data_IF_651291854182
#
_entry.id   IF_651291854182
#
_cell.length_a   1.000
_cell.length_b   1.000
_cell.length_c   1.000
_cell.angle_alpha   90.00
_cell.angle_beta   90.00
_cell.angle_gamma   90.00
#
_symmetry.space_group_name_H-M   'P 1'
#
loop_
_entity.id
_entity.type
_entity.pdbx_description
1 polymer ?
#
# COMPACT_ATOMS: atom_id res chain seq x y z
N UNK A 1 30.82 -11.61 -8.92
CA UNK A 1 30.50 -10.70 -10.38
C UNK A 1 28.78 -10.68 -10.53
N UNK A 2 28.17 -11.98 -10.19
CA UNK A 2 26.84 -11.79 -10.57
C UNK A 2 26.14 -10.68 -9.78
N UNK A 3 26.13 -10.89 -8.52
CA UNK A 3 25.97 -9.60 -7.25
C UNK A 3 25.97 -8.04 -7.82
N UNK A 4 27.15 -8.06 -8.24
CA UNK A 4 27.82 -6.71 -9.07
C UNK A 4 27.16 -6.50 -10.00
N UNK A 5 26.87 -7.31 -11.38
CA UNK A 5 26.17 -6.66 -12.15
C UNK A 5 24.78 -6.39 -12.09
N UNK A 6 23.89 -7.35 -11.38
CA UNK A 6 23.05 -6.85 -10.72
C UNK A 6 22.55 -5.83 -9.93
N UNK A 7 23.56 -5.26 -8.97
CA UNK A 7 23.45 -3.59 -8.22
C UNK A 7 23.87 -2.76 -9.01
N UNK A 8 24.40 -3.00 -10.10
CA UNK A 8 25.05 -2.02 -11.10
C UNK A 8 23.77 -1.73 -12.00
N UNK A 9 22.81 -3.05 -12.00
CA UNK A 9 21.95 -2.65 -13.32
C UNK A 9 20.31 -1.86 -12.17
N UNK A 10 20.42 -2.22 -11.34
CA UNK A 10 19.47 -1.85 -10.43
C UNK A 10 20.08 0.15 -10.02
N UNK A 11 21.51 0.51 -9.87
CA UNK A 11 21.66 1.40 -10.30
C UNK A 11 21.61 2.59 -11.21
N UNK A 12 21.76 1.61 -12.31
CA UNK A 12 21.45 2.52 -13.51
C UNK A 12 20.26 2.82 -13.94
N UNK A 13 19.46 1.56 -13.47
CA UNK A 13 17.85 1.64 -13.65
C UNK A 13 16.98 3.42 -12.58
N UNK A 14 18.13 3.25 -11.72
CA UNK A 14 17.82 4.26 -10.60
C UNK A 14 18.01 5.84 -11.39
N UNK A 15 19.27 5.84 -11.85
CA UNK A 15 19.55 6.78 -12.60
C UNK A 15 19.74 7.48 -13.67
N UNK A 16 19.35 6.37 -14.77
CA UNK A 16 18.98 6.63 -15.93
C UNK A 16 16.80 6.07 -16.19
N UNK A 17 16.72 5.41 -15.62
CA UNK A 17 15.07 4.63 -15.94
C UNK A 17 15.17 3.95 -17.31
N UNK A 18 14.66 2.92 -17.30
CA UNK A 18 14.40 1.71 -17.92
C UNK A 18 14.67 2.31 -19.75
N UNK A 19 14.18 3.16 -20.10
CA UNK A 19 14.56 3.52 -21.61
C UNK A 19 15.67 3.55 -21.73
N UNK A 20 17.08 4.21 -20.80
CA UNK A 20 17.97 4.79 -21.49
C UNK A 20 19.05 4.20 -21.00
N UNK A 21 18.70 3.27 -19.65
CA UNK A 21 19.44 1.81 -19.49
C UNK A 21 20.32 1.27 -20.07
N UNK A 22 21.54 0.87 -20.66
CA UNK A 22 22.78 0.16 -21.69
C UNK A 22 23.24 -0.88 -21.24
N UNK A 23 23.35 -2.18 -21.66
CA UNK A 23 24.21 -2.94 -21.02
C UNK A 23 26.10 -2.59 -21.11
N UNK A 24 26.28 -1.52 -21.53
CA UNK A 24 27.26 -1.09 -21.61
C UNK A 24 27.60 -0.05 -20.37
N UNK A 25 26.51 0.77 -19.84
CA UNK A 25 26.36 1.63 -19.14
C UNK A 25 26.93 0.50 -17.53
N UNK A 26 25.84 -0.70 -17.35
CA UNK A 26 26.15 -1.64 -16.47
C UNK A 26 27.46 -2.11 -16.30
N UNK A 27 27.71 -2.62 -17.62
CA UNK A 27 29.26 -3.46 -17.55
C UNK A 27 30.46 -2.48 -17.20
N UNK A 28 30.48 -1.37 -17.96
CA UNK A 28 31.47 -0.04 -16.79
C UNK A 28 31.14 0.09 -15.79
N UNK A 29 29.91 0.59 -14.94
CA UNK A 29 29.63 0.57 -13.18
C UNK A 29 29.92 -0.75 -12.84
N UNK A 30 29.47 -2.29 -13.54
CA UNK A 30 29.99 -3.22 -12.46
C UNK A 30 31.06 -3.48 -12.93
N UNK A 31 32.34 -2.85 -13.65
CA UNK A 31 33.55 -3.47 -13.50
C UNK A 31 33.70 -5.03 -14.41
N UNK A 32 32.89 -5.07 -15.79
CA UNK A 32 33.00 -6.23 -16.35
C UNK A 32 33.00 -5.79 -17.85
N UNK A 33 33.62 -6.82 -18.42
CA UNK A 33 33.47 -6.81 -19.93
C UNK A 33 31.92 -7.37 -20.57
N UNK A 34 31.49 -6.40 -21.38
CA UNK A 34 29.80 -6.73 -21.77
C UNK A 34 29.65 -8.02 -22.26
N UNK A 35 30.68 -8.65 -22.67
CA UNK A 35 30.34 -9.73 -23.30
C UNK A 35 30.32 -11.03 -22.24
N UNK A 36 30.91 -10.69 -20.88
CA UNK A 36 30.39 -11.82 -19.63
C UNK A 36 28.88 -11.26 -19.02
N UNK A 37 28.21 -10.12 -19.27
CA UNK A 37 26.57 -9.96 -19.20
C UNK A 37 26.32 -10.87 -20.33
N UNK A 38 26.44 -10.63 -21.93
CA UNK A 38 25.55 -11.20 -22.68
C UNK A 38 25.78 -12.72 -22.50
N UNK A 39 26.93 -13.20 -22.27
CA UNK A 39 26.98 -14.71 -21.92
C UNK A 39 25.57 -15.13 -21.04
N UNK A 40 25.00 -14.47 -20.03
CA UNK A 40 24.86 -14.73 -18.72
C UNK A 40 22.87 -14.02 -19.86
N UNK A 41 22.68 -13.02 -19.36
CA UNK A 41 21.44 -12.37 -19.86
C UNK A 41 21.49 -11.72 -21.60
N UNK A 42 20.76 -12.30 -22.43
CA UNK A 42 20.83 -12.15 -23.70
C UNK A 42 20.65 -10.74 -24.26
N UNK A 43 19.52 -10.03 -23.28
CA UNK A 43 19.39 -8.97 -23.67
C UNK A 43 19.29 -7.93 -22.28
N UNK A 44 18.85 -6.32 -22.33
CA UNK A 44 18.54 -5.63 -21.68
C UNK A 44 16.96 -6.43 -20.30
N UNK A 45 16.71 -6.54 -20.90
CA UNK A 45 15.38 -7.34 -20.31
C UNK A 45 15.51 -7.88 -19.25
N UNK A 46 15.88 -9.34 -19.75
CA UNK A 46 16.56 -10.85 -19.29
C UNK A 46 17.38 -9.90 -17.93
N UNK A 47 18.35 -8.88 -18.19
CA UNK A 47 19.32 -8.50 -17.36
C UNK A 47 18.44 -7.80 -16.26
N UNK A 48 17.73 -6.79 -16.48
CA UNK A 48 16.93 -5.78 -15.43
C UNK A 48 15.83 -7.06 -15.19
N UNK A 49 15.25 -7.92 -15.63
CA UNK A 49 14.15 -8.57 -14.95
C UNK A 49 15.18 -9.51 -13.82
N UNK A 50 16.43 -9.78 -13.55
CA UNK A 50 17.22 -10.89 -12.96
C UNK A 50 17.33 -9.72 -11.52
N UNK A 51 17.38 -8.38 -11.86
CA UNK A 51 18.34 -7.51 -11.44
C UNK A 51 16.79 -7.40 -10.13
N UNK A 52 15.32 -6.82 -10.92
CA UNK A 52 14.43 -7.20 -10.22
C UNK A 52 14.05 -7.90 -9.46
N UNK A 53 14.25 -8.90 -9.69
CA UNK A 53 13.89 -10.28 -9.31
C UNK A 53 14.83 -10.31 -7.75
N UNK A 54 15.92 -10.15 -7.99
CA UNK A 54 16.90 -10.70 -7.09
C UNK A 54 16.84 -9.77 -5.76
N UNK A 55 16.69 -8.28 -5.76
CA UNK A 55 16.17 -7.18 -5.47
C UNK A 55 14.88 -7.53 -4.52
N UNK A 56 13.85 -8.10 -5.43
CA UNK A 56 12.60 -8.69 -4.65
C UNK A 56 12.97 -9.30 -3.82
N UNK A 57 13.76 -10.50 -4.12
CA UNK A 57 14.02 -11.80 -2.70
C UNK A 57 14.38 -11.65 -1.59
N UNK A 58 14.97 -10.31 -1.25
CA UNK A 58 15.74 -9.42 -0.13
C UNK A 58 14.21 -8.62 0.61
N UNK A 59 13.84 -9.74 1.42
CA UNK A 59 12.25 -9.35 1.64
C UNK A 59 12.38 -8.20 2.72
N UNK A 60 11.13 -7.69 2.41
CA UNK A 60 10.66 -6.62 4.15
C UNK A 60 10.41 -7.83 5.12
N UNK A 61 11.27 -7.52 6.42
CA UNK A 61 11.14 -7.84 7.44
C UNK A 61 9.19 -8.34 7.48
N UNK A 62 8.60 -9.17 7.80
CA UNK A 62 7.00 -9.34 8.31
C UNK A 62 7.44 -9.65 10.28
N UNK A 63 6.72 -8.17 10.67
CA UNK A 63 6.54 -7.98 11.85
C UNK A 63 5.83 -9.19 13.22
N UNK A 64 6.35 -9.39 13.87
CA UNK A 64 5.21 -10.70 14.52
C UNK A 64 6.08 -9.90 16.12
N UNK A 65 4.86 -9.15 16.74
CA UNK A 65 4.91 -8.33 18.31
C UNK A 65 3.74 -8.88 19.37
N UNK A 66 2.66 -9.77 18.30
CA UNK A 66 1.47 -10.36 18.69
C UNK A 66 0.75 -9.20 19.15
N UNK A 67 1.01 -7.90 18.60
CA UNK A 67 0.13 -6.43 18.36
C UNK A 67 -0.08 -6.20 16.45
N UNK A 68 -1.46 -5.93 16.64
CA UNK A 68 -1.59 -5.75 15.51
C UNK A 68 -1.62 -4.51 15.07
N UNK A 69 -1.64 -3.30 15.75
CA UNK A 69 -1.09 -2.34 15.85
C UNK A 69 -0.09 -1.62 15.39
N UNK A 70 0.95 -2.50 16.55
CA UNK A 70 2.16 -2.11 16.33
C UNK A 70 3.38 -2.90 14.67
N UNK A 71 2.62 -3.91 14.89
CA UNK A 71 2.76 -5.26 13.36
C UNK A 71 2.86 -4.08 12.20
N UNK A 72 1.54 -3.71 12.10
CA UNK A 72 1.14 -2.51 10.81
C UNK A 72 1.72 -0.98 10.70
N UNK A 73 2.32 -0.85 11.97
CA UNK A 73 2.98 0.11 12.05
C UNK A 73 4.67 0.18 11.54
N UNK A 74 5.20 -1.01 12.55
CA UNK A 74 6.71 -1.46 11.57
C UNK A 74 6.75 -2.13 10.37
N UNK A 75 6.03 -2.23 9.82
CA UNK A 75 5.55 -2.63 8.50
C UNK A 75 5.49 -1.39 7.32
N UNK A 76 4.18 -0.42 7.70
CA UNK A 76 4.61 0.70 6.99
C UNK A 76 6.04 1.26 6.86
N UNK A 77 6.22 1.65 8.43
CA UNK A 77 7.90 2.25 8.45
C UNK A 77 8.75 1.52 7.85
N UNK A 78 8.95 0.38 7.52
CA UNK A 78 9.75 -0.70 6.76
C UNK A 78 9.66 -0.02 5.23
N UNK A 79 8.47 -0.12 4.91
CA UNK A 79 7.87 0.08 3.43
C UNK A 79 8.72 1.31 2.96
N UNK A 80 7.94 2.48 3.67
CA UNK A 80 8.35 3.60 3.55
C UNK A 80 9.80 3.97 3.38
N UNK A 81 10.98 3.19 4.47
CA UNK A 81 11.85 3.72 4.72
C UNK A 81 12.55 2.86 3.40
N UNK A 82 12.42 1.56 2.71
CA UNK A 82 12.69 1.02 1.32
C UNK A 82 12.58 1.33 0.77
N UNK A 83 11.76 2.27 0.31
CA UNK A 83 11.08 3.46 -0.80
C UNK A 83 11.87 4.66 -1.26
N UNK A 84 12.59 4.84 0.08
CA UNK A 84 13.39 5.99 0.13
C UNK A 84 14.67 5.83 -0.41
N UNK A 85 14.93 4.24 -0.65
CA UNK A 85 16.65 3.71 -1.42
C UNK A 85 16.12 4.06 -2.81
N UNK A 86 16.92 4.75 -3.77
CA UNK A 86 16.47 4.78 -4.89
C UNK A 86 16.69 3.60 -6.21
N UNK A 87 16.92 2.32 -5.40
CA UNK A 87 17.11 1.15 -6.12
C UNK A 87 15.44 0.82 -6.29
N UNK A 88 14.74 0.83 -4.47
CA UNK A 88 13.74 0.27 -4.54
C UNK A 88 12.69 1.21 -5.21
N UNK A 89 12.52 2.33 -5.29
CA UNK A 89 11.89 3.73 -5.83
C UNK A 89 11.68 3.51 -7.20
N UNK A 90 13.10 2.78 -8.22
CA UNK A 90 13.39 2.92 -9.05
C UNK A 90 12.52 1.42 -9.82
N UNK A 91 12.58 0.52 -9.15
CA UNK A 91 11.74 -1.08 -9.01
C UNK A 91 10.07 -0.74 -9.35
N UNK A 92 9.65 -0.16 -8.29
CA UNK A 92 8.44 -0.16 -8.07
C UNK A 92 7.86 1.20 -9.48
N UNK A 93 8.55 2.46 -9.52
CA UNK A 93 8.33 2.99 -10.63
C UNK A 93 8.58 2.32 -12.12
N UNK A 94 9.17 1.52 -12.71
CA UNK A 94 9.62 0.81 -13.73
C UNK A 94 8.21 -0.09 -13.56
N UNK A 95 7.94 -1.01 -12.82
CA UNK A 95 6.99 -1.64 -12.31
C UNK A 95 5.32 -1.35 -12.99
N UNK A 96 5.20 0.19 -12.37
CA UNK A 96 4.22 1.05 -12.33
C UNK A 96 3.85 1.47 -14.08
N UNK A 97 4.92 2.36 -14.28
CA UNK A 97 4.99 2.83 -15.67
C UNK A 97 4.69 1.75 -16.88
N UNK A 98 4.74 0.77 -16.67
CA UNK A 98 4.89 -0.40 -17.76
C UNK A 98 3.50 -0.58 -17.76
N UNK A 99 3.15 -1.02 -19.17
CA UNK A 99 1.75 -0.98 -19.54
C UNK A 99 1.14 -1.98 -19.48
N UNK A 100 0.06 -1.70 -18.92
CA UNK A 100 -0.68 -3.32 -18.25
C UNK A 100 -1.22 -4.18 -19.40
N UNK A 101 -0.81 -5.58 -19.80
CA UNK A 101 -0.68 -6.45 -21.14
C UNK A 101 -0.57 -6.50 -22.06
N UNK A 102 0.65 -5.63 -22.48
CA UNK A 102 1.58 -5.46 -23.35
C UNK A 102 3.23 -5.64 -23.02
N UNK A 103 3.25 -5.56 -21.92
CA UNK A 103 4.90 -5.62 -21.59
C UNK A 103 4.96 -7.13 -21.04
N UNK A 104 6.54 -7.38 -21.88
CA UNK A 104 7.33 -8.45 -21.02
C UNK A 104 7.41 -8.58 -19.51
N UNK A 105 7.25 -7.42 -18.66
CA UNK A 105 6.97 -7.38 -17.22
C UNK A 105 6.30 -7.11 -16.57
N UNK A 106 4.68 -7.44 -17.34
CA UNK A 106 3.63 -7.75 -16.53
C UNK A 106 3.34 -9.09 -15.79
N UNK A 107 3.83 -10.03 -16.59
CA UNK A 107 3.86 -11.43 -15.12
C UNK A 107 5.14 -11.24 -14.08
N UNK A 108 6.02 -10.48 -14.27
CA UNK A 108 7.23 -9.95 -12.90
C UNK A 108 6.36 -9.19 -12.03
N UNK A 109 5.87 -8.18 -12.21
CA UNK A 109 4.83 -7.36 -11.82
C UNK A 109 4.15 -7.98 -10.78
N UNK A 110 3.29 -8.39 -11.47
CA UNK A 110 1.86 -9.74 -10.74
C UNK A 110 2.23 -10.46 -9.90
N UNK A 111 3.51 -11.73 -10.15
CA UNK A 111 4.10 -12.12 -9.59
C UNK A 111 4.82 -11.54 -8.06
N UNK A 112 5.24 -10.37 -8.40
CA UNK A 112 6.33 -9.29 -7.45
C UNK A 112 5.41 -9.43 -6.28
N UNK A 113 4.36 -8.50 -6.72
CA UNK A 113 3.60 -8.00 -5.90
C UNK A 113 2.54 -9.10 -5.15
N UNK A 114 2.28 -10.10 -5.96
CA UNK A 114 1.47 -11.16 -5.43
C UNK A 114 1.98 -11.61 -4.30
N UNK A 115 3.17 -12.26 -4.33
CA UNK A 115 4.04 -12.32 -3.23
C UNK A 115 4.30 -11.43 -2.13
N UNK A 116 5.15 -10.52 -2.44
CA UNK A 116 4.75 -9.54 -1.05
C UNK A 116 3.62 -9.30 -0.38
N UNK A 117 2.36 -9.03 -0.97
CA UNK A 117 1.04 -8.85 -0.66
C UNK A 117 0.64 -9.88 0.49
N UNK A 118 0.62 -10.73 -0.39
CA UNK A 118 1.06 -12.60 0.45
C UNK A 118 1.17 -12.63 1.66
N UNK A 119 2.56 -12.38 1.46
CA UNK A 119 3.45 -12.33 2.48
C UNK A 119 3.12 -11.67 3.74
N UNK A 120 2.91 -10.36 3.61
CA UNK A 120 2.17 -9.05 4.69
C UNK A 120 0.82 -9.50 5.01
N UNK A 121 -0.02 -10.03 4.19
CA UNK A 121 -1.05 -10.94 4.91
C UNK A 121 -1.10 -11.85 6.35
N UNK A 122 0.32 -11.88 6.50
CA UNK A 122 0.37 -13.25 8.02
C UNK A 122 0.06 -12.29 8.89
N UNK A 123 0.47 -10.91 8.96
CA UNK A 123 -0.01 -9.96 10.17
C UNK A 123 -1.66 -9.96 10.48
N UNK A 124 -2.24 -9.70 9.36
CA UNK A 124 -3.59 -9.42 9.98
C UNK A 124 -3.75 -11.17 10.02
N UNK A 125 -3.78 -12.09 9.46
CA UNK A 125 -4.20 -13.30 9.67
C UNK A 125 -3.97 -13.73 11.11
N UNK A 126 -2.56 -13.64 11.87
CA UNK A 126 -2.33 -14.08 13.30
C UNK A 126 -3.16 -13.39 14.37
N UNK A 127 -3.54 -11.58 13.72
CA UNK A 127 -4.17 -10.97 14.35
C UNK A 127 -6.11 -11.33 14.59
N UNK A 128 -6.47 -12.54 13.16
CA UNK A 128 -7.29 -12.84 13.18
C UNK A 128 -7.79 -14.20 14.55
N UNK A 129 -6.45 -14.76 14.50
CA UNK A 129 -6.30 -16.12 15.42
C UNK A 129 -6.04 -15.64 16.97
N UNK A 130 -5.69 -14.44 16.93
CA UNK A 130 -5.66 -13.80 17.74
C UNK A 130 -6.74 -13.32 18.88
N UNK A 131 -8.42 -13.31 18.13
CA UNK A 131 -9.63 -12.53 18.05
C UNK A 131 -9.01 -11.14 17.79
N UNK A 132 -8.09 -10.09 17.25
CA UNK A 132 -8.14 -9.07 17.70
C UNK A 132 -8.62 -8.52 16.40
N UNK A 133 -9.15 -9.52 14.94
CA UNK A 133 -10.00 -9.31 14.01
C UNK A 133 -11.01 -9.96 14.25
N UNK A 134 -12.18 -9.82 13.44
CA UNK A 134 -13.27 -10.55 13.08
C UNK A 134 -12.98 -11.63 12.30
N UNK A 135 -13.27 -13.19 12.25
CA UNK A 135 -13.13 -14.13 11.50
C UNK A 135 -13.34 -13.96 10.31
N UNK A 136 -14.31 -12.87 9.77
CA UNK A 136 -14.43 -13.05 8.07
C UNK A 136 -14.16 -11.85 7.77
N UNK A 137 -12.65 -11.29 8.42
CA UNK A 137 -11.85 -9.93 8.06
C UNK A 137 -10.73 -10.45 6.71
N UNK A 138 -11.29 -9.75 5.96
CA UNK A 138 -10.46 -10.62 4.37
C UNK A 138 -8.92 -9.85 4.66
N UNK A 139 -7.57 -10.58 4.93
CA UNK A 139 -6.52 -10.13 5.47
C UNK A 139 -5.86 -9.05 3.96
N UNK A 140 -6.14 -9.39 2.77
CA UNK A 140 -5.56 -8.41 1.72
C UNK A 140 -6.05 -6.93 2.21
N UNK A 141 -7.53 -6.90 2.58
CA UNK A 141 -8.16 -5.41 2.61
C UNK A 141 -7.71 -4.80 3.60
N UNK A 142 -6.79 -5.33 4.74
CA UNK A 142 -5.76 -4.96 6.08
C UNK A 142 -4.96 -4.21 5.47
N UNK A 143 -3.98 -5.19 4.41
CA UNK A 143 -2.78 -5.14 3.85
C UNK A 143 -2.53 -3.70 2.87
N UNK A 144 -4.16 -3.63 2.08
CA UNK A 144 -4.45 -2.55 0.96
C UNK A 144 -4.29 -1.32 1.53
N UNK A 145 -5.26 -1.28 2.60
CA UNK A 145 -5.37 -0.08 3.28
C UNK A 145 -4.70 0.86 3.85
N UNK A 146 -3.44 -0.37 4.26
CA UNK A 146 -1.99 0.65 5.14
C UNK A 146 -1.24 0.61 3.59
N UNK A 147 -0.92 -0.41 2.82
CA UNK A 147 -0.01 -0.08 2.17
C UNK A 147 -0.48 1.51 0.32
N UNK A 148 -1.63 1.33 0.58
CA UNK A 148 -1.89 1.99 -0.49
C UNK A 148 -1.85 3.56 -0.16
N UNK A 149 -1.84 4.18 1.10
CA UNK A 149 -1.58 5.43 1.39
C UNK A 149 0.01 5.80 1.27
N UNK A 150 0.91 4.87 1.21
CA UNK A 150 2.74 5.14 1.46
C UNK A 150 2.75 5.39 -0.01
N UNK A 151 2.43 4.56 -0.92
CA UNK A 151 2.18 4.77 -2.62
C UNK A 151 1.66 5.89 -3.20
N UNK A 152 0.91 5.99 -2.62
CA UNK A 152 0.29 7.20 -2.94
C UNK A 152 0.96 8.69 -2.85
N UNK A 153 1.92 8.60 -1.41
CA UNK A 153 2.14 9.57 -1.10
C UNK A 153 3.93 9.54 -1.68
N UNK A 154 4.60 8.41 -1.77
CA UNK A 154 5.60 8.39 -2.55
C UNK A 154 5.78 8.89 -4.09
N UNK A 155 4.80 7.67 -5.12
CA UNK A 155 4.59 8.23 -6.59
C UNK A 155 3.76 9.37 -6.97
N UNK A 156 2.80 9.27 -6.07
CA UNK A 156 1.85 10.80 -6.66
C UNK A 156 1.59 11.58 -6.27
N UNK A 157 2.43 12.32 -4.62
CA UNK A 157 2.90 13.10 -4.29
C UNK A 157 4.16 14.18 -3.72
N UNK A 158 4.85 13.03 -4.54
CA UNK A 158 6.39 13.10 -4.68
C UNK A 158 7.00 13.29 -2.90
N UNK A 159 6.50 12.74 -2.14
CA UNK A 159 6.64 12.74 -0.76
C UNK A 159 6.83 11.48 0.17
N UNK A 160 7.50 11.43 1.48
CA UNK A 160 7.86 10.39 2.14
C UNK A 160 6.72 10.87 3.49
N UNK A 161 6.18 9.31 3.70
CA UNK A 161 5.28 9.65 4.58
C UNK A 161 6.30 10.19 6.36
N UNK A 162 5.88 11.00 6.91
CA UNK A 162 6.45 11.05 8.64
C UNK A 162 6.12 9.73 8.94
N UNK A 163 6.50 9.61 10.27
CA UNK A 163 6.84 8.43 11.25
C UNK A 163 4.90 8.90 12.00
N UNK A 164 4.63 10.08 11.84
CA UNK A 164 3.29 10.31 12.99
C UNK A 164 2.17 9.99 11.99
N UNK A 165 2.56 10.45 10.42
CA UNK A 165 1.31 9.61 9.43
C UNK A 165 1.29 8.37 9.62
N UNK A 166 2.52 7.67 9.56
CA UNK A 166 2.60 6.07 9.70
C UNK A 166 1.65 5.46 10.90
N UNK A 167 1.80 6.44 12.09
CA UNK A 167 1.37 5.78 13.20
C UNK A 167 -0.50 6.13 13.06
N UNK A 168 -0.93 7.45 12.67
CA UNK A 168 -1.92 7.56 12.40
C UNK A 168 -2.65 6.62 11.52
N UNK A 169 -2.13 6.45 10.34
CA UNK A 169 -2.18 5.16 9.14
C UNK A 169 -2.70 3.49 9.99
N UNK A 170 -2.10 3.55 10.93
CA UNK A 170 -1.73 1.83 11.94
C UNK A 170 -3.34 1.73 12.27
N UNK A 171 -3.49 3.18 13.14
CA UNK A 171 -4.22 3.27 14.33
C UNK A 171 -5.60 3.12 13.32
N UNK A 172 -5.84 3.60 12.39
CA UNK A 172 -7.01 3.54 11.32
C UNK A 172 -7.20 2.61 10.70
N UNK A 173 -6.50 1.99 10.11
CA UNK A 173 -6.39 0.79 9.83
C UNK A 173 -6.97 0.22 10.89
N UNK A 174 -6.31 -0.54 12.17
CA UNK A 174 -6.88 -1.22 13.03
C UNK A 174 -8.51 -0.71 13.60
N UNK A 175 -8.59 0.59 13.41
CA UNK A 175 -10.19 0.75 13.83
C UNK A 175 -10.86 0.34 12.72
N UNK A 176 -10.65 0.62 11.60
CA UNK A 176 -11.87 0.17 10.49
C UNK A 176 -11.99 -1.22 10.36
N UNK A 177 -10.75 -2.15 10.84
CA UNK A 177 -11.63 -3.41 10.74
C UNK A 177 -11.76 -3.96 12.18
N UNK A 178 -11.31 -3.46 13.43
CA UNK A 178 -11.53 -4.18 14.77
C UNK A 178 -13.23 -3.86 14.67
N UNK A 179 -14.20 -4.77 15.07
CA UNK A 179 -15.09 -4.83 15.43
C UNK A 179 -15.93 -3.81 16.39
N UNK A 180 -17.06 -2.88 15.86
CA UNK A 180 -17.21 -2.19 16.63
C UNK A 180 -18.28 -2.86 17.55
N UNK A 181 -18.43 -3.17 18.75
CA UNK A 181 -19.60 -3.22 19.75
C UNK A 181 -20.68 -2.42 19.22
N UNK A 182 -21.23 -3.27 18.69
CA UNK A 182 -22.87 -2.84 18.60
C UNK A 182 -23.59 -2.37 20.57
N UNK A 183 -23.87 -1.18 20.26
CA UNK A 183 -24.57 -0.92 21.30
C UNK A 183 -25.51 -2.09 21.46
N UNK A 184 -25.38 -2.56 22.90
CA UNK A 184 -26.63 -3.66 23.35
C UNK A 184 -28.12 -3.34 22.58
N UNK A 185 -28.90 -3.58 22.40
CA UNK A 185 -30.15 -3.58 22.19
C UNK A 185 -30.58 -2.63 23.77
N UNK A 186 -31.00 -1.66 23.65
CA UNK A 186 -31.72 -0.70 24.36
C UNK A 186 -32.37 -0.80 25.01
N UNK A 187 -32.72 -1.83 26.07
CA UNK A 187 -33.34 -2.47 27.12
C UNK A 187 -34.86 -1.36 26.92
N UNK A 188 -36.14 -2.03 26.55
CA UNK A 188 -37.18 -1.43 26.53
C UNK A 188 -37.75 -0.49 27.47
N UNK A 189 -37.68 0.58 26.98
CA UNK A 189 -38.01 1.60 27.99
C UNK A 189 -39.35 1.36 28.87
N UNK A 190 -39.90 1.64 30.33
CA UNK A 190 -40.52 0.76 30.84
C UNK A 190 -41.42 2.22 30.23
N UNK A 191 -43.16 1.64 30.09
CA UNK A 191 -44.21 2.14 29.38
C UNK A 191 -44.37 3.77 30.17
N UNK A 192 -44.10 4.40 29.67
CA UNK A 192 -44.78 5.56 30.15
C UNK A 192 -46.44 6.08 30.11
N UNK A 193 -47.11 6.40 31.38
CA UNK A 193 -48.00 6.86 31.98
C UNK A 193 -48.65 7.32 30.43
N UNK A 194 -50.07 7.32 30.18
CA UNK A 194 -50.76 8.22 29.03
C UNK A 194 -50.84 9.25 29.75
N UNK A 195 -50.42 10.62 28.96
CA UNK A 195 -50.68 11.61 29.11
C UNK A 195 -52.49 12.28 28.68
N UNK A 196 -52.67 12.11 29.18
CA UNK A 196 -54.25 13.01 29.00
C UNK A 196 -54.13 14.13 27.92
N UNK A 197 -54.93 14.51 27.29
CA UNK A 197 -55.47 15.80 26.51
C UNK A 197 -55.18 16.92 27.02
N UNK A 198 -54.67 17.68 26.23
CA UNK A 198 -55.17 19.19 25.58
C UNK A 198 -55.14 19.47 24.56
N UNK A 199 -56.52 19.88 24.27
CA UNK A 199 -56.70 20.72 22.69
C UNK A 199 -56.46 22.38 22.90
N UNK A 200 -55.92 22.61 22.13
CA UNK A 200 -55.93 23.86 21.28
C UNK A 200 -55.65 24.75 20.54
N UNK A 201 -56.17 24.74 19.06
CA UNK A 201 -56.49 25.91 18.36
C UNK A 201 -55.32 27.47 18.57
N UNK A 202 -54.63 27.28 17.24
CA UNK A 202 -53.94 28.81 16.87
C UNK A 202 -53.60 28.70 15.50
N UNK A 203 -55.01 28.92 14.33
CA UNK A 203 -55.20 29.60 13.45
C UNK A 203 -53.70 29.58 12.60
N UNK A 204 -53.84 29.69 11.03
CA UNK A 204 -53.14 30.47 9.75
C UNK A 204 -52.35 31.81 10.11
N UNK A 205 -51.48 31.66 9.35
CA UNK A 205 -51.08 32.72 8.39
C UNK A 205 -50.61 31.94 7.16
N UNK A 206 -50.64 32.85 6.18
CA UNK A 206 -50.31 32.56 4.71
C UNK A 206 -49.06 33.22 4.46
N UNK A 207 -47.88 32.67 4.06
CA UNK A 207 -46.99 33.05 2.66
C UNK A 207 -47.05 34.09 1.70
N UNK A 208 -47.03 35.06 2.01
CA UNK A 208 -46.91 36.43 1.15
C UNK A 208 -45.84 36.11 -0.04
N UNK A 209 -46.03 36.08 -1.25
CA UNK A 209 -44.90 36.59 -2.10
C UNK A 209 -44.90 37.88 -2.54
N UNK A 210 -43.43 38.45 -2.84
CA UNK A 210 -42.86 39.44 -3.74
C UNK A 210 -41.90 39.40 -3.60
N UNK A 211 -41.41 39.39 -5.20
CA UNK A 211 -40.71 40.12 -5.89
C UNK A 211 -39.72 40.80 -6.18
N UNK A 212 -38.56 40.83 -7.12
CA UNK A 212 -37.76 41.01 -7.23
C UNK A 212 -38.09 42.50 -8.11
N UNK A 213 -37.49 43.38 -8.21
CA UNK A 213 -36.27 43.65 -9.18
C UNK A 213 -35.07 44.25 -8.70
N UNK A 214 -34.11 44.38 -9.91
CA UNK A 214 -32.88 45.46 -10.52
C UNK A 214 -31.43 44.41 -10.36
#
# INVERSE_FOLDING_TARGET
MRAAVQAATLDELAAAGYADLTIEAVAERAGVHRTTIYRRWPNKRSLVLAALLDYAADQLPIPDTADLRRDLLLLGQAIDSDLRRPQAHALVYTLVADRPGSSELSDVRTQLWADRLRQAQAIPRRAIQRGELAADTDPAAVIDMLVGPIYLRRFIQGRPMTATEIDNLATRVVAAFTPRLSPGPTAPGKPGLPAAARCSRLTDRPWGRSSSPR
#
